data_IF_678813009302
#
_entry.id   IF_678813009302
#
_cell.length_a   1.000
_cell.length_b   1.000
_cell.length_c   1.000
_cell.angle_alpha   90.00
_cell.angle_beta   90.00
_cell.angle_gamma   90.00
#
_symmetry.space_group_name_H-M   'P 1'
#
loop_
_entity.id
_entity.type
_entity.pdbx_description
1 polymer ?
#
# COMPACT_ATOMS: atom_id res chain seq x y z
N UNK A 1 19.36 -17.69 24.43
CA UNK A 1 18.58 -17.65 23.67
C UNK A 1 17.48 -16.96 23.46
N UNK A 2 17.49 -15.33 23.04
CA UNK A 2 16.16 -14.82 23.09
C UNK A 2 15.05 -15.22 22.23
N UNK A 3 14.15 -15.69 22.86
CA UNK A 3 12.87 -16.13 22.20
C UNK A 3 12.54 -15.05 21.42
N UNK A 4 12.35 -15.21 19.87
CA UNK A 4 11.94 -14.43 19.01
C UNK A 4 10.37 -14.21 19.13
N UNK A 5 10.38 -12.62 20.02
CA UNK A 5 8.69 -12.18 19.72
C UNK A 5 7.53 -12.69 18.91
N UNK A 6 6.27 -13.13 19.62
CA UNK A 6 5.16 -13.33 18.48
C UNK A 6 5.24 -12.49 16.92
N UNK A 7 5.23 -10.71 17.44
CA UNK A 7 5.18 -9.28 16.26
C UNK A 7 6.49 -9.94 15.49
N UNK A 8 8.01 -10.80 15.94
CA UNK A 8 9.17 -10.64 14.96
C UNK A 8 8.70 -11.70 14.49
N UNK A 9 7.95 -12.82 14.60
CA UNK A 9 7.83 -13.92 14.05
C UNK A 9 6.98 -13.71 12.45
N UNK A 10 5.70 -12.67 13.31
CA UNK A 10 4.83 -12.08 11.84
C UNK A 10 5.64 -11.25 11.36
N UNK A 11 5.96 -10.87 11.86
CA UNK A 11 7.35 -9.32 10.87
C UNK A 11 7.94 -10.62 9.59
N UNK A 12 9.17 -10.98 10.06
CA UNK A 12 10.01 -12.09 9.27
C UNK A 12 8.89 -12.55 8.33
N UNK A 13 7.79 -13.15 8.79
CA UNK A 13 7.37 -14.33 7.92
C UNK A 13 6.67 -13.02 6.45
N UNK A 14 5.69 -12.21 6.93
CA UNK A 14 5.68 -10.81 6.25
C UNK A 14 6.65 -10.12 5.35
N UNK A 15 7.43 -9.96 5.79
CA UNK A 15 8.37 -9.10 4.61
C UNK A 15 9.13 -10.21 3.51
N UNK A 16 9.41 -11.38 4.09
CA UNK A 16 9.96 -12.47 3.32
C UNK A 16 8.38 -12.85 2.15
N UNK A 17 7.83 -13.07 2.36
CA UNK A 17 6.42 -13.17 1.39
C UNK A 17 6.12 -11.94 0.39
N UNK A 18 6.10 -10.55 1.03
CA UNK A 18 5.43 -9.64 0.19
C UNK A 18 6.53 -8.47 0.00
N UNK A 19 7.76 -8.63 0.14
CA UNK A 19 8.91 -7.77 -0.27
C UNK A 19 8.81 -7.59 -1.27
N UNK A 20 8.30 -7.86 -2.59
CA UNK A 20 8.15 -7.95 -4.18
C UNK A 20 6.92 -6.72 -4.07
N UNK A 21 5.61 -6.92 -3.06
CA UNK A 21 4.60 -6.14 -3.55
C UNK A 21 5.40 -4.79 -2.57
N UNK A 22 5.96 -4.32 -1.68
CA UNK A 22 6.03 -3.39 -0.84
C UNK A 22 7.51 -2.95 -1.77
N UNK A 23 7.52 -3.25 -2.49
CA UNK A 23 8.88 -2.17 -3.38
C UNK A 23 8.08 -2.16 -4.72
N UNK A 24 6.97 -2.65 -5.09
CA UNK A 24 6.23 -2.47 -5.96
C UNK A 24 5.30 -1.19 -5.19
N UNK A 25 4.61 -1.15 -4.52
CA UNK A 25 4.13 -0.56 -3.83
C UNK A 25 5.08 0.73 -2.85
N UNK A 26 6.24 1.06 -2.49
CA UNK A 26 6.69 1.96 -2.45
C UNK A 26 7.42 2.99 -3.91
N UNK A 27 7.83 2.42 -4.64
CA UNK A 27 8.26 3.06 -6.27
C UNK A 27 7.12 3.75 -6.60
N UNK A 28 5.55 3.43 -6.59
CA UNK A 28 4.89 4.44 -6.98
C UNK A 28 4.23 5.29 -6.12
N UNK A 29 4.34 5.34 -5.07
CA UNK A 29 4.52 6.36 -4.39
C UNK A 29 6.04 7.87 -3.96
N UNK A 30 7.31 7.11 -4.19
CA UNK A 30 8.27 7.97 -4.26
C UNK A 30 8.36 8.94 -5.69
N UNK A 31 8.24 9.92 -6.07
CA UNK A 31 8.95 10.46 -6.90
C UNK A 31 9.97 10.39 -7.44
N UNK A 32 11.04 10.40 -8.74
CA UNK A 32 12.45 10.19 -9.09
C UNK A 32 13.25 11.57 -8.39
N UNK A 33 12.37 12.48 -7.50
CA UNK A 33 13.29 13.40 -6.64
C UNK A 33 13.62 13.32 -5.42
N UNK A 34 13.26 12.08 -4.85
CA UNK A 34 13.67 11.40 -4.14
C UNK A 34 14.49 10.35 -4.05
N UNK A 35 15.53 10.93 -3.27
CA UNK A 35 17.12 10.46 -3.48
C UNK A 35 17.52 9.61 -2.47
N UNK A 36 16.18 8.63 -2.56
CA UNK A 36 16.55 7.10 -1.55
C UNK A 36 15.68 5.99 -2.59
N UNK A 37 16.40 4.81 -2.04
CA UNK A 37 15.95 3.82 -3.25
C UNK A 37 14.54 3.54 -2.36
N UNK A 38 13.23 2.29 -3.00
CA UNK A 38 12.65 2.07 -2.52
C UNK A 38 12.98 0.89 -1.40
N UNK A 39 14.15 -0.25 -1.91
CA UNK A 39 14.65 -0.59 -0.56
C UNK A 39 15.36 -0.35 0.27
N UNK A 40 15.55 0.66 -0.11
CA UNK A 40 16.09 1.53 1.36
C UNK A 40 15.05 2.24 2.67
N UNK A 41 14.16 2.23 1.97
CA UNK A 41 12.56 2.85 2.65
C UNK A 41 12.03 1.65 3.13
N UNK A 42 12.08 0.45 2.51
CA UNK A 42 11.70 -1.00 2.95
C UNK A 42 12.45 -0.77 4.42
N UNK A 43 13.68 -1.35 4.15
CA UNK A 43 14.70 -1.73 5.35
C UNK A 43 14.50 -0.54 6.41
N UNK A 44 14.60 0.52 6.28
CA UNK A 44 14.39 1.60 7.08
C UNK A 44 13.14 1.00 7.86
N UNK A 45 11.90 0.92 7.15
CA UNK A 45 11.19 0.79 8.11
C UNK A 45 10.81 -0.85 9.00
N UNK A 46 11.37 -1.83 8.34
CA UNK A 46 11.89 -3.13 8.73
C UNK A 46 12.67 -3.06 10.34
N UNK A 47 13.81 -2.36 10.06
CA UNK A 47 14.59 -1.93 11.21
C UNK A 47 14.25 -1.29 12.25
N UNK A 48 13.23 -0.47 12.12
CA UNK A 48 12.43 0.42 12.89
C UNK A 48 11.58 -0.19 13.98
N UNK A 49 10.51 -1.44 13.27
CA UNK A 49 9.53 -1.96 13.32
C UNK A 49 10.25 -3.46 13.87
N UNK A 50 11.25 -4.03 13.67
CA UNK A 50 12.21 -5.16 14.37
C UNK A 50 12.51 -4.78 15.96
N UNK A 51 13.29 -3.29 15.43
CA UNK A 51 13.66 -2.71 17.04
C UNK A 51 12.85 -2.38 18.34
N UNK A 52 11.16 -2.28 17.50
CA UNK A 52 10.50 -2.06 18.56
C UNK A 52 9.27 -3.37 18.67
N UNK A 53 9.90 -4.27 18.07
CA UNK A 53 9.02 -5.87 17.99
C UNK A 53 8.19 -5.95 19.62
N UNK A 54 9.39 -6.22 20.37
CA UNK A 54 8.89 -6.73 21.57
C UNK A 54 8.29 -5.34 22.75
N UNK A 55 8.03 -4.35 22.14
CA UNK A 55 7.49 -3.30 22.88
C UNK A 55 6.05 -2.72 22.34
N UNK A 56 5.88 -3.39 21.24
CA UNK A 56 4.51 -2.99 20.50
C UNK A 56 3.30 -4.15 21.02
N UNK A 57 2.20 -3.97 21.47
CA UNK A 57 1.19 -4.43 21.53
C UNK A 57 1.12 -5.55 20.61
N UNK A 58 0.19 -6.67 20.81
CA UNK A 58 -0.12 -7.90 19.76
C UNK A 58 0.19 -7.71 18.32
N UNK A 59 0.97 -7.32 17.01
CA UNK A 59 0.04 -6.55 16.18
C UNK A 59 -0.62 -7.88 15.27
N UNK A 60 -2.29 -8.09 15.09
CA UNK A 60 -3.05 -8.67 14.60
C UNK A 60 -3.13 -8.70 13.09
N UNK A 61 -3.08 -6.90 12.70
CA UNK A 61 -3.15 -6.87 11.25
C UNK A 61 -1.45 -7.01 10.81
N UNK A 62 -0.82 -7.23 10.58
CA UNK A 62 0.74 -7.33 10.21
C UNK A 62 0.95 -6.42 8.78
N UNK A 63 0.28 -6.66 7.60
CA UNK A 63 0.10 -6.00 6.04
C UNK A 63 -0.36 -4.40 6.80
N UNK A 64 -1.31 -4.36 7.40
CA UNK A 64 -1.76 -3.02 7.61
C UNK A 64 -0.56 -2.38 8.42
N UNK A 65 0.27 -2.57 9.43
CA UNK A 65 0.98 -2.20 9.87
C UNK A 65 2.32 -1.74 9.31
N UNK A 66 2.18 -2.69 8.43
CA UNK A 66 3.93 -2.36 7.79
C UNK A 66 3.40 -1.46 6.74
N UNK A 67 2.17 -1.23 5.83
CA UNK A 67 2.00 -0.74 4.78
C UNK A 67 1.75 0.70 5.10
N UNK A 68 1.45 1.15 6.29
CA UNK A 68 1.36 2.56 7.39
C UNK A 68 2.87 2.88 7.83
N UNK A 69 3.66 2.03 8.18
CA UNK A 69 4.99 2.23 8.68
C UNK A 69 5.49 3.16 7.21
N UNK A 70 5.24 2.36 6.26
CA UNK A 70 5.80 2.65 5.11
C UNK A 70 4.75 3.99 4.31
N UNK A 71 4.10 3.58 4.41
CA UNK A 71 3.25 5.38 3.61
C UNK A 71 4.09 6.28 4.68
N UNK A 72 3.72 6.22 6.39
CA UNK A 72 4.63 7.16 7.04
C UNK A 72 5.62 7.90 6.79
N UNK A 73 6.68 6.34 6.50
CA UNK A 73 8.26 7.10 6.33
C UNK A 73 8.47 7.90 4.81
N UNK A 74 7.32 7.23 3.92
CA UNK A 74 7.40 8.26 2.65
C UNK A 74 7.23 9.76 3.08
N UNK A 75 5.56 9.76 3.09
CA UNK A 75 5.52 11.03 4.00
C UNK A 75 6.63 12.29 4.44
N UNK A 76 6.96 11.74 5.30
CA UNK A 76 8.70 12.16 6.33
C UNK A 76 9.68 12.51 5.28
N UNK A 77 10.22 11.41 4.91
CA UNK A 77 10.99 11.80 3.55
C UNK A 77 10.46 12.57 2.98
N UNK A 78 9.29 12.94 1.74
CA UNK A 78 8.81 14.31 0.94
C UNK A 78 8.83 15.36 1.97
N UNK A 79 8.08 15.47 3.04
CA UNK A 79 8.45 16.43 4.00
C UNK A 79 9.65 16.98 3.85
N UNK A 80 11.21 16.45 4.59
CA UNK A 80 12.31 16.86 4.53
C UNK A 80 12.81 17.29 3.38
N UNK A 81 12.46 16.82 2.49
CA UNK A 81 13.18 16.91 0.88
C UNK A 81 12.18 18.35 0.17
N UNK A 82 11.04 19.15 0.98
CA UNK A 82 10.34 20.41 0.31
C UNK A 82 10.60 21.17 1.71
N UNK A 83 11.32 21.95 1.88
CA UNK A 83 11.10 23.07 2.69
C UNK A 83 10.06 24.43 1.96
N UNK A 84 9.53 24.20 0.90
CA UNK A 84 8.77 24.65 0.24
C UNK A 84 7.67 23.92 -0.74
N UNK A 85 6.28 24.72 -0.63
CA UNK A 85 5.04 24.50 -1.01
C UNK A 85 4.19 23.06 -0.12
N UNK A 86 3.89 23.26 0.76
CA UNK A 86 2.56 22.59 1.23
C UNK A 86 1.78 21.51 0.16
N UNK A 87 2.78 20.18 -0.17
CA UNK A 87 1.41 19.61 -0.76
C UNK A 87 0.51 18.84 0.61
N UNK A 88 -0.88 19.67 0.48
CA UNK A 88 -1.97 18.51 0.83
C UNK A 88 -1.26 17.22 0.32
N UNK A 89 -1.46 16.33 1.06
CA UNK A 89 -0.90 14.58 0.68
C UNK A 89 -2.84 14.58 1.57
N UNK A 90 -3.24 14.73 0.24
CA UNK A 90 -5.13 14.69 1.05
C UNK A 90 -5.11 13.36 1.76
N UNK A 91 -5.52 13.74 2.67
CA UNK A 91 -5.58 12.47 3.94
C UNK A 91 -6.91 11.32 2.70
N UNK A 92 -7.75 11.95 2.28
CA UNK A 92 -8.88 11.34 1.86
C UNK A 92 -8.07 10.15 0.70
N UNK A 93 -6.91 9.96 0.47
CA UNK A 93 -6.22 8.56 -0.70
C UNK A 93 -6.76 7.40 0.05
N UNK A 94 -7.88 7.07 -0.27
CA UNK A 94 -8.22 5.46 0.07
C UNK A 94 -7.16 4.50 -0.61
N UNK A 95 -6.19 3.70 0.08
CA UNK A 95 -5.54 2.51 -0.37
C UNK A 95 -6.00 1.42 -0.53
N UNK A 96 -5.29 0.81 -1.95
CA UNK A 96 -5.48 -0.25 -1.88
C UNK A 96 -5.02 -1.83 -0.75
N UNK A 97 -3.71 -1.01 -0.18
CA UNK A 97 -3.83 -2.02 0.90
C UNK A 97 -4.47 -1.71 2.49
N UNK A 98 -5.01 -0.62 2.46
CA UNK A 98 -6.04 -0.03 3.52
C UNK A 98 -7.45 -0.91 3.20
N UNK A 99 -7.82 -1.00 2.29
CA UNK A 99 -8.40 -2.15 1.70
C UNK A 99 -8.85 -3.79 1.98
N UNK A 100 -7.13 -4.54 1.65
CA UNK A 100 -6.71 -5.70 1.81
C UNK A 100 -6.17 -6.12 3.48
N UNK A 101 -6.28 -5.40 4.21
CA UNK A 101 -5.73 -5.17 5.23
C UNK A 101 -6.49 -3.80 6.14
N UNK A 102 -7.76 -3.86 6.77
CA UNK A 102 -8.35 -3.35 7.25
C UNK A 102 -7.89 -3.39 8.56
N UNK A 103 -7.57 -2.37 9.74
CA UNK A 103 -7.18 -2.49 11.25
C UNK A 103 -7.85 -3.47 12.19
N UNK A 104 -8.98 -3.80 11.59
CA UNK A 104 -9.96 -4.56 12.75
C UNK A 104 -9.42 -6.03 12.08
N UNK A 105 -9.41 -7.04 13.15
CA UNK A 105 -9.36 -8.31 13.20
C UNK A 105 -9.26 -9.36 12.51
N UNK A 106 -9.49 -9.27 11.48
CA UNK A 106 -9.92 -9.91 9.71
C UNK A 106 -8.15 -10.66 9.50
N UNK A 107 -7.77 -11.52 9.89
CA UNK A 107 -7.51 -12.48 8.68
C UNK A 107 -7.68 -11.83 7.29
N UNK A 108 -6.97 -11.16 6.58
CA UNK A 108 -7.23 -11.42 5.28
C UNK A 108 -7.61 -12.70 4.86
N UNK A 109 -8.83 -12.95 4.61
CA UNK A 109 -9.33 -14.49 3.89
C UNK A 109 -9.22 -14.84 2.41
N UNK A 110 -8.55 -15.70 1.52
CA UNK A 110 -8.11 -15.88 0.90
C UNK A 110 -9.74 -15.70 -0.15
N UNK A 111 -10.77 -15.52 0.03
CA UNK A 111 -11.99 -14.77 -0.02
C UNK A 111 -11.79 -13.30 0.09
N UNK A 112 -11.09 -12.57 0.55
CA UNK A 112 -11.43 -11.11 0.65
C UNK A 112 -10.19 -10.52 -0.64
N UNK A 113 -8.92 -11.64 -0.80
CA UNK A 113 -7.97 -11.70 -1.99
C UNK A 113 -8.80 -12.00 -3.53
N UNK A 114 -9.93 -13.46 -3.49
CA UNK A 114 -10.66 -13.31 -4.62
C UNK A 114 -11.13 -12.21 -4.70
N UNK A 115 -12.17 -11.76 -3.86
CA UNK A 115 -13.24 -11.07 -4.42
C UNK A 115 -12.35 -9.19 -4.84
N UNK A 116 -11.41 -8.94 -3.96
CA UNK A 116 -10.71 -7.99 -4.77
C UNK A 116 -10.43 -8.11 -6.25
N UNK A 117 -9.53 -9.22 -6.57
CA UNK A 117 -9.18 -9.59 -8.05
C UNK A 117 -10.56 -9.70 -8.96
N UNK A 118 -11.63 -10.40 -8.24
CA UNK A 118 -12.72 -10.11 -8.98
C UNK A 118 -13.59 -8.28 -9.55
N UNK A 119 -13.24 -7.97 -8.03
CA UNK A 119 -13.32 -6.51 -8.32
C UNK A 119 -12.88 -5.61 -9.09
N UNK A 120 -11.57 -5.77 -9.64
CA UNK A 120 -10.68 -5.12 -10.14
C UNK A 120 -11.19 -5.77 -11.50
N UNK A 121 -11.34 -6.96 -11.89
CA UNK A 121 -11.28 -7.59 -13.39
C UNK A 121 -12.91 -7.04 -13.64
N UNK A 122 -13.97 -6.48 -13.05
CA UNK A 122 -14.92 -5.89 -13.03
C UNK A 122 -14.82 -3.86 -13.66
N UNK A 123 -13.80 -3.87 -13.31
CA UNK A 123 -13.26 -2.63 -13.72
C UNK A 123 -13.32 -2.23 -14.68
N UNK A 124 -13.94 -0.80 -15.23
CA UNK A 124 -13.43 -0.46 -16.85
C UNK A 124 -12.37 -0.09 -17.19
N UNK A 125 -11.81 -0.28 -18.50
CA UNK A 125 -10.37 -0.68 -18.72
C UNK A 125 -9.70 0.14 -18.09
N UNK A 126 -9.76 1.48 -18.52
CA UNK A 126 -8.54 2.54 -17.97
C UNK A 126 -8.85 2.56 -16.70
N UNK A 127 -9.63 2.10 -15.75
CA UNK A 127 -9.22 1.98 -14.08
C UNK A 127 -8.58 0.43 -14.02
N UNK A 128 -8.94 -0.28 -14.67
CA UNK A 128 -8.06 -1.78 -14.42
C UNK A 128 -6.61 -1.39 -14.52
N UNK A 129 -7.08 -0.95 -15.88
CA UNK A 129 -5.05 -0.60 -16.03
C UNK A 129 -4.15 -0.33 -15.18
N UNK A 130 -4.67 0.82 -14.92
CA UNK A 130 -4.37 1.84 -13.73
C UNK A 130 -3.60 1.21 -12.83
N UNK A 131 -4.70 0.29 -12.14
CA UNK A 131 -4.50 -0.01 -11.07
C UNK A 131 -3.37 -1.44 -11.33
N UNK A 132 -3.33 -2.13 -12.25
CA UNK A 132 -2.45 -2.97 -12.30
C UNK A 132 -0.80 -2.44 -12.75
N UNK A 133 -0.51 -1.17 -13.86
CA UNK A 133 0.15 -0.91 -13.84
C UNK A 133 1.11 -0.72 -12.80
N UNK A 134 0.38 0.62 -11.45
CA UNK A 134 0.63 1.14 -10.60
C UNK A 134 0.86 0.14 -9.47
N UNK A 135 -0.09 -0.64 -9.36
CA UNK A 135 -0.58 -1.24 -8.01
C UNK A 135 0.32 -2.69 -7.80
N UNK A 136 0.28 -2.98 -9.27
CA UNK A 136 1.12 -4.87 -9.40
C UNK A 136 1.99 -4.67 -9.96
N UNK A 137 2.15 -3.91 -11.19
CA UNK A 137 3.56 -3.95 -11.95
C UNK A 137 4.55 -2.76 -11.60
N UNK A 138 4.30 -1.69 -10.72
CA UNK A 138 5.15 -0.79 -9.94
C UNK A 138 5.43 0.06 -11.30
N UNK A 139 4.27 0.72 -12.12
CA UNK A 139 4.83 1.78 -12.84
C UNK A 139 4.70 2.97 -12.10
N UNK A 140 5.22 4.01 -12.03
CA UNK A 140 5.33 5.19 -11.76
C UNK A 140 4.14 6.41 -12.84
N UNK A 141 3.62 7.14 -12.40
CA UNK A 141 2.80 7.85 -13.32
C UNK A 141 3.56 8.77 -13.98
N UNK A 142 4.68 9.13 -13.78
CA UNK A 142 5.06 9.45 -15.07
C UNK A 142 6.11 8.77 -15.85
N UNK A 143 6.15 7.09 -15.77
CA UNK A 143 6.28 6.00 -16.92
C UNK A 143 5.14 5.87 -17.72
N UNK A 144 4.24 5.74 -17.07
CA UNK A 144 2.87 5.26 -18.01
C UNK A 144 2.41 6.84 -18.92
N UNK A 145 2.88 8.26 -17.90
CA UNK A 145 2.38 9.67 -18.96
C UNK A 145 3.08 9.25 -20.01
N UNK A 146 4.49 8.87 -20.01
CA UNK A 146 5.72 9.30 -20.83
C UNK A 146 4.87 8.18 -22.35
N UNK A 147 4.27 6.88 -21.64
CA UNK A 147 3.96 5.86 -22.56
C UNK A 147 2.47 5.99 -23.33
N UNK A 148 1.82 6.47 -22.17
CA UNK A 148 0.71 6.67 -22.93
C UNK A 148 0.23 8.05 -23.29
N UNK A 149 1.15 9.24 -23.49
CA UNK A 149 0.16 10.73 -23.03
C UNK A 149 -0.36 10.67 -22.09
N UNK A 150 -0.99 10.71 -21.23
CA UNK A 150 -1.86 10.88 -20.38
C UNK A 150 -1.96 11.35 -19.04
N UNK A 151 -2.29 13.09 -18.70
CA UNK A 151 -1.20 13.31 -17.72
C UNK A 151 -1.12 12.80 -16.04
N UNK A 152 -0.37 12.84 -15.76
CA UNK A 152 0.01 12.09 -14.45
C UNK A 152 -1.22 12.64 -13.18
N UNK A 153 -1.83 13.55 -13.39
CA UNK A 153 -3.26 13.97 -12.70
C UNK A 153 -4.05 13.85 -13.11
N UNK A 154 -4.27 12.98 -14.00
CA UNK A 154 -5.52 12.23 -14.90
C UNK A 154 -5.36 10.71 -14.76
N UNK A 155 -4.34 9.93 -14.76
CA UNK A 155 -3.86 8.83 -13.91
C UNK A 155 -4.11 9.20 -12.60
N UNK A 156 -3.83 9.71 -11.84
CA UNK A 156 -3.68 9.99 -10.38
C UNK A 156 -5.24 9.76 -9.95
N UNK A 157 -5.75 10.77 -10.46
CA UNK A 157 -7.45 10.86 -10.38
C UNK A 157 -8.17 9.35 -10.68
N UNK A 158 -7.90 8.68 -11.98
CA UNK A 158 -7.95 7.25 -12.08
C UNK A 158 -7.79 6.15 -10.75
N UNK A 159 -7.26 6.10 -10.96
CA UNK A 159 -6.83 5.13 -9.62
C UNK A 159 -7.26 5.57 -8.10
N UNK A 160 -7.58 6.73 -8.14
CA UNK A 160 -8.51 6.93 -6.73
C UNK A 160 -9.86 6.28 -7.13
N UNK A 161 -10.17 6.59 -8.36
CA UNK A 161 -11.70 6.56 -8.40
C UNK A 161 -11.73 5.22 -8.40
N UNK A 162 -10.89 4.25 -8.84
CA UNK A 162 -10.94 2.77 -9.39
C UNK A 162 -11.17 2.22 -7.80
N UNK A 163 -9.98 2.16 -6.73
CA UNK A 163 -9.43 2.55 -5.49
C UNK A 163 -11.40 2.79 -4.57
N UNK A 164 -11.78 3.92 -5.06
CA UNK A 164 -13.32 3.80 -4.38
C UNK A 164 -14.43 3.15 -4.79
N UNK A 165 -14.10 2.88 -6.42
CA UNK A 165 -15.24 1.28 -6.56
C UNK A 165 -14.61 0.14 -6.06
N UNK A 166 -13.45 0.01 -6.07
CA UNK A 166 -13.44 -1.58 -5.13
C UNK A 166 -13.48 -1.30 -3.67
N UNK A 167 -13.21 -0.37 -3.07
CA UNK A 167 -13.69 -0.51 -1.57
C UNK A 167 -15.43 -0.48 -1.57
N UNK A 168 -15.82 0.50 -2.20
CA UNK A 168 -17.34 0.74 -1.99
C UNK A 168 -18.04 -1.42 -2.35
N UNK A 169 -17.45 -2.09 -3.21
CA UNK A 169 -17.86 -3.09 -3.82
C UNK A 169 -17.29 -4.29 -2.72
N UNK A 170 -16.42 -3.77 -1.84
CA UNK A 170 -16.03 -5.05 -0.63
C UNK A 170 -17.02 -4.99 0.31
N UNK A 171 -17.05 -3.44 0.88
CA UNK A 171 -17.66 -3.24 2.15
C UNK A 171 -18.82 -3.46 2.14
N UNK A 172 -19.70 -3.51 1.22
CA UNK A 172 -21.08 -4.49 0.66
C UNK A 172 -20.99 -5.97 0.70
N UNK A 173 -20.00 -6.37 0.12
CA UNK A 173 -19.95 -7.54 0.48
C UNK A 173 -19.58 -8.49 1.62
N UNK A 174 -18.96 -7.45 2.08
CA UNK A 174 -17.87 -8.07 3.75
C UNK A 174 -19.81 -7.67 4.83
N UNK A 175 -21.02 -6.59 4.70
CA UNK A 175 -21.69 -6.53 5.07
C UNK A 175 -22.57 -8.20 5.00
N UNK A 176 -22.79 -8.32 3.79
CA UNK A 176 -23.60 -9.00 3.84
C UNK A 176 -23.30 -10.75 4.17
N UNK A 177 -22.10 -10.70 4.40
CA UNK A 177 -21.45 -12.17 4.84
C UNK A 177 -21.66 -12.41 6.59
N UNK A 178 -21.89 -11.37 7.29
CA UNK A 178 -22.20 -11.04 8.49
C UNK A 178 -23.84 -11.46 9.46
N UNK A 179 -24.40 -12.03 8.24
CA UNK A 179 -25.77 -12.31 8.63
C UNK A 179 -25.89 -13.99 8.12
#
# INVERSE_FOLDING_TARGET
MNSESENSKKLTDFFGREYRSLKAYVHTRIKDTVNKNAEDIIQDVALKLFSGADRYAPINNVAGFVYRSIKNRIIDITRTTKQTTTIEIDNDFLDLADILYPSTDNETSEQTIAMLKNGIDQLKPGYRDIIIAVDFEGYSYKEISKETGIPEGTLMSRRHRAIGILYKKLALKIDKHKN
#
